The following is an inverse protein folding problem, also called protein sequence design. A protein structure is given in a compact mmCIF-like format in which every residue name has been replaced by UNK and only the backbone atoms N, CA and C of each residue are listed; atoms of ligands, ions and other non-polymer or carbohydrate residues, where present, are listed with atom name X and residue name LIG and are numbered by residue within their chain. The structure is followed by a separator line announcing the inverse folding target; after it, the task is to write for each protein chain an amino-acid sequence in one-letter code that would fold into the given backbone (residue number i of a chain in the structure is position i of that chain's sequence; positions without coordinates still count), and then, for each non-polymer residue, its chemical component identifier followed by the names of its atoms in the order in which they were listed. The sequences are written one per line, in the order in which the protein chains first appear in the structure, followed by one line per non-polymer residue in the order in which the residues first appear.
data_IF_933365622652
#
_entry.id   IF_933365622652
#
_cell.length_a   1.000
_cell.length_b   1.000
_cell.length_c   1.000
_cell.angle_alpha   90.00
_cell.angle_beta   90.00
_cell.angle_gamma   90.00
#
_symmetry.space_group_name_H-M   'P 1'
#
loop_
_entity.id
_entity.type
_entity.pdbx_description
1 polymer ?
#
# COMPACT_ATOMS: atom_id res chain seq x y z
N UNK A 1 11.20 -23.48 -6.57
CA UNK A 1 9.69 -23.59 -6.29
C UNK A 1 9.80 -21.90 -5.60
N UNK A 2 9.18 -21.23 -6.23
CA UNK A 2 9.05 -19.76 -5.57
C UNK A 2 7.62 -20.27 -4.78
N UNK A 3 7.77 -20.60 -3.38
CA UNK A 3 6.12 -20.27 -2.75
C UNK A 3 5.98 -19.01 -2.71
N UNK A 4 4.97 -18.61 -3.25
CA UNK A 4 4.27 -17.56 -3.08
C UNK A 4 3.89 -17.15 -1.51
N UNK A 5 3.95 -15.95 -1.06
CA UNK A 5 4.16 -15.15 0.12
C UNK A 5 2.56 -14.54 -0.03
N UNK A 6 2.51 -14.27 1.59
CA UNK A 6 1.03 -13.49 1.44
C UNK A 6 1.44 -11.76 0.98
N UNK A 7 2.71 -11.52 0.88
CA UNK A 7 3.01 -10.35 0.29
C UNK A 7 2.91 -10.36 -1.36
N UNK A 8 3.46 -11.61 -1.65
CA UNK A 8 3.72 -11.55 -3.49
C UNK A 8 2.39 -11.38 -3.93
N UNK A 9 1.49 -12.47 -3.02
CA UNK A 9 -0.28 -12.60 -3.53
C UNK A 9 -0.66 -10.98 -3.89
N UNK A 10 -0.38 -10.01 -2.72
CA UNK A 10 -1.31 -9.06 -2.57
C UNK A 10 -0.92 -7.78 -3.33
N UNK A 11 0.63 -8.12 -3.99
CA UNK A 11 0.79 -7.43 -4.73
C UNK A 11 0.83 -7.56 -6.65
N UNK A 12 0.42 -9.15 -6.46
CA UNK A 12 -0.42 -9.52 -7.53
C UNK A 12 -1.28 -9.44 -7.92
N UNK A 13 -2.55 -9.10 -7.33
CA UNK A 13 -3.77 -9.20 -6.46
C UNK A 13 -3.85 -7.37 -7.24
N UNK A 14 -3.19 -6.57 -6.55
CA UNK A 14 -3.23 -4.78 -6.92
C UNK A 14 -2.95 -4.74 -7.89
N UNK A 15 -1.70 -5.07 -8.50
CA UNK A 15 -1.40 -4.96 -10.38
C UNK A 15 -2.37 -5.69 -10.90
N UNK A 16 -3.19 -6.61 -10.90
CA UNK A 16 -4.72 -6.89 -11.63
C UNK A 16 -5.70 -6.04 -11.31
N UNK A 17 -5.89 -5.50 -10.58
CA UNK A 17 -7.39 -4.78 -10.27
C UNK A 17 -6.61 -3.26 -10.75
N UNK A 18 -5.05 -2.62 -10.62
CA UNK A 18 -5.04 -1.86 -11.19
C UNK A 18 -5.27 -1.54 -12.84
N UNK A 19 -5.01 -2.63 -13.37
CA UNK A 19 -4.82 -2.69 -15.06
C UNK A 19 -6.56 -2.32 -14.96
N UNK A 20 -7.42 -3.14 -14.09
CA UNK A 20 -9.00 -3.29 -14.59
C UNK A 20 -9.48 -2.09 -13.78
N UNK A 21 -8.67 -0.90 -13.28
CA UNK A 21 -8.83 0.34 -13.11
C UNK A 21 -8.11 0.95 -13.80
N UNK A 22 -7.85 0.99 -14.88
CA UNK A 22 -6.91 1.86 -15.82
C UNK A 22 -8.19 1.80 -16.62
N UNK A 23 -8.49 0.82 -17.30
CA UNK A 23 -9.47 0.45 -18.25
C UNK A 23 -10.96 1.03 -17.98
N UNK A 24 -11.49 1.21 -16.38
CA UNK A 24 -12.47 1.49 -16.27
C UNK A 24 -12.16 3.35 -16.11
N UNK A 25 -11.31 3.83 -16.19
CA UNK A 25 -11.19 5.43 -15.95
C UNK A 25 -11.96 6.32 -16.73
N UNK A 26 -12.72 7.10 -16.53
CA UNK A 26 -13.27 7.62 -17.26
C UNK A 26 -12.57 9.48 -17.58
N UNK A 27 -11.63 10.20 -16.93
CA UNK A 27 -10.83 11.03 -17.03
C UNK A 27 -9.50 11.25 -17.64
N UNK A 28 -9.30 11.14 -18.80
CA UNK A 28 -8.06 10.88 -19.75
C UNK A 28 -6.55 11.51 -19.01
N UNK A 29 -7.41 12.79 -18.53
CA UNK A 29 -6.58 14.18 -17.75
C UNK A 29 -5.92 13.41 -16.48
N UNK A 30 -6.98 12.89 -15.89
CA UNK A 30 -6.48 12.26 -14.35
C UNK A 30 -5.83 11.00 -14.31
N UNK A 31 -6.19 10.35 -15.33
CA UNK A 31 -5.33 8.84 -15.73
C UNK A 31 -4.08 8.80 -15.87
N UNK A 32 -3.25 9.99 -16.29
CA UNK A 32 -2.36 10.03 -15.90
C UNK A 32 -1.57 9.75 -14.41
N UNK A 33 -2.40 10.30 -13.96
CA UNK A 33 -2.12 10.42 -12.40
C UNK A 33 -2.25 8.59 -12.01
N UNK A 34 -3.06 8.07 -12.08
CA UNK A 34 -3.30 6.83 -11.72
C UNK A 34 -2.23 6.00 -12.45
N UNK A 35 -1.58 6.13 -13.49
CA UNK A 35 -0.60 5.50 -13.96
C UNK A 35 0.84 5.68 -13.99
N UNK A 36 1.10 7.08 -13.56
CA UNK A 36 2.40 7.32 -12.48
C UNK A 36 2.16 6.25 -11.17
N UNK A 37 1.47 6.97 -10.46
CA UNK A 37 1.03 6.25 -8.76
C UNK A 37 1.41 4.88 -9.12
N UNK A 38 0.02 4.03 -10.09
CA UNK A 38 0.92 2.54 -10.56
C UNK A 38 2.10 2.18 -10.46
N UNK A 39 3.28 2.99 -11.30
CA UNK A 39 4.23 2.96 -11.82
C UNK A 39 5.14 2.82 -10.94
N UNK A 40 4.57 3.63 -9.92
CA UNK A 40 5.71 4.43 -8.69
C UNK A 40 5.85 2.73 -7.56
N UNK A 41 4.16 2.64 -7.33
CA UNK A 41 3.81 1.38 -6.78
C UNK A 41 4.81 0.09 -7.16
N UNK A 42 4.61 -0.20 -8.39
CA UNK A 42 5.64 -1.38 -9.31
C UNK A 42 7.22 -1.37 -8.92
N UNK A 43 7.44 0.12 -9.35
CA UNK A 43 9.03 0.20 -8.89
C UNK A 43 9.26 -0.14 -7.10
N UNK A 44 8.55 0.51 -5.91
CA UNK A 44 8.98 0.35 -4.67
C UNK A 44 8.47 -1.34 -4.11
N UNK A 45 7.40 -1.86 -4.72
CA UNK A 45 6.79 -2.65 -4.07
C UNK A 45 7.62 -3.95 -4.77
N UNK A 46 7.85 -4.22 -6.29
CA UNK A 46 9.26 -5.19 -6.51
C UNK A 46 10.31 -4.90 -5.92
N UNK A 47 10.93 -3.97 -5.55
CA UNK A 47 12.35 -3.66 -4.58
C UNK A 47 12.07 -4.33 -3.67
N UNK A 48 10.79 -3.93 -2.81
CA UNK A 48 10.95 -4.18 -1.55
C UNK A 48 10.66 -5.97 -1.52
N UNK A 49 9.74 -6.43 -2.47
CA UNK A 49 9.82 -7.95 -2.61
C UNK A 49 11.04 -8.60 -3.00
N UNK A 50 11.43 -7.96 -3.63
CA UNK A 50 13.33 -9.15 -3.48
C UNK A 50 13.45 -9.14 -2.27
N UNK A 51 13.74 -8.03 -1.34
CA UNK A 51 13.80 -8.47 0.00
C UNK A 51 13.09 -8.98 1.37
N UNK A 52 12.32 -8.67 1.21
CA UNK A 52 11.18 -8.68 1.87
C UNK A 52 10.64 -10.24 1.82
N UNK A 53 10.49 -11.16 0.45
CA UNK A 53 9.89 -12.32 0.43
C UNK A 53 10.90 -13.26 0.53
N UNK A 54 12.01 -13.33 1.16
CA UNK A 54 12.88 -14.35 1.52
C UNK A 54 13.05 -14.08 3.13
N UNK A 55 12.50 -13.37 3.69
CA UNK A 55 12.80 -13.41 5.37
C UNK A 55 11.60 -14.22 5.73
N UNK A 56 12.04 -14.90 6.64
CA UNK A 56 11.21 -15.97 7.17
C UNK A 56 10.30 -14.88 8.44
N UNK A 57 9.13 -15.78 8.53
CA UNK A 57 8.01 -14.89 9.32
C UNK A 57 8.58 -14.70 10.84
N UNK A 58 9.52 -15.71 11.22
CA UNK A 58 10.48 -15.00 12.70
C UNK A 58 10.88 -13.63 12.40
N UNK A 59 11.57 -13.38 11.08
CA UNK A 59 12.22 -11.78 10.94
C UNK A 59 11.83 -10.76 10.36
N UNK A 60 10.10 -11.76 9.87
CA UNK A 60 9.49 -10.11 9.19
C UNK A 60 8.98 -9.43 10.17
N UNK A 61 9.71 -8.90 11.11
CA UNK A 61 9.33 -7.88 11.68
C UNK A 61 10.45 -6.18 11.74
N UNK A 62 9.98 -4.95 11.66
CA UNK A 62 10.02 -3.91 11.68
C UNK A 62 11.51 -3.67 12.39
N UNK A 63 11.38 -4.14 13.17
CA UNK A 63 12.38 -3.84 14.45
C UNK A 63 13.75 -4.56 14.04
N UNK A 64 13.79 -5.76 13.50
CA UNK A 64 14.67 -6.71 12.97
C UNK A 64 15.55 -6.77 11.86
N UNK A 65 14.26 -6.18 11.35
CA UNK A 65 15.12 -5.47 9.42
C UNK A 65 16.30 -4.62 10.10
N UNK A 66 17.32 -4.59 8.69
CA UNK A 66 17.99 -4.05 8.51
C UNK A 66 17.76 -2.21 8.32
N UNK A 67 18.58 -1.17 7.95
CA UNK A 67 17.54 -0.05 7.65
C UNK A 67 17.73 0.20 5.59
N UNK A 68 18.21 -0.78 5.54
CA UNK A 68 18.12 -0.80 3.92
C UNK A 68 16.50 -1.50 3.27
N UNK A 69 15.99 -2.59 4.03
CA UNK A 69 14.65 -3.60 4.07
C UNK A 69 14.08 -2.44 5.00
N UNK A 70 14.36 -1.65 5.45
CA UNK A 70 13.21 -0.47 6.77
C UNK A 70 12.96 0.41 5.46
N UNK A 71 13.85 0.97 4.49
CA UNK A 71 13.63 2.16 3.90
C UNK A 71 13.13 1.24 2.80
N UNK A 72 12.66 0.75 2.20
CA UNK A 72 12.25 -0.26 1.08
C UNK A 72 11.05 -0.80 1.37
N UNK A 73 10.68 -1.14 2.39
CA UNK A 73 9.35 -1.37 3.20
C UNK A 73 8.47 0.01 3.29
N UNK A 74 9.01 1.13 4.10
CA UNK A 74 8.49 2.30 3.68
C UNK A 74 8.59 2.84 2.61
N UNK A 75 9.02 3.24 1.87
CA UNK A 75 8.61 3.38 0.22
C UNK A 75 7.48 3.21 -0.39
N UNK A 76 7.65 1.26 -0.35
CA UNK A 76 6.55 0.48 -0.94
C UNK A 76 5.16 0.66 -0.15
N UNK A 77 5.34 0.61 0.90
CA UNK A 77 3.97 1.80 1.42
C UNK A 77 3.43 2.87 1.99
N UNK A 78 4.31 3.75 1.35
CA UNK A 78 3.93 4.88 1.07
C UNK A 78 3.34 5.31 -0.23
N UNK A 79 3.93 4.61 -1.30
CA UNK A 79 3.38 4.41 -2.61
C UNK A 79 2.24 4.11 -2.80
N UNK A 80 2.02 3.01 -1.62
CA UNK A 80 0.48 1.91 -1.42
C UNK A 80 -0.74 2.81 -0.91
N UNK A 81 -0.10 3.54 -0.18
CA UNK A 81 -0.90 4.63 0.74
C UNK A 81 -1.33 5.62 -0.40
N UNK A 82 -1.00 6.47 -0.77
CA UNK A 82 -0.79 7.52 -1.90
C UNK A 82 -2.09 6.96 -2.68
N UNK A 83 -1.95 5.96 -3.23
CA UNK A 83 -2.80 5.32 -4.26
C UNK A 83 -4.64 5.00 -3.23
N UNK A 84 -4.16 4.57 -2.06
CA UNK A 84 -5.38 4.51 -1.29
C UNK A 84 -6.10 6.08 -1.38
N UNK A 85 -5.15 6.70 -1.24
CA UNK A 85 -5.66 8.34 -1.47
C UNK A 85 -6.09 8.91 -2.79
N UNK A 86 -5.75 8.71 -3.68
CA UNK A 86 -6.00 8.62 -5.02
C UNK A 86 -6.97 8.15 -5.01
N UNK A 87 -7.59 6.69 -4.67
CA UNK A 87 -8.94 6.09 -4.79
C UNK A 87 -10.20 6.80 -4.26
N UNK A 88 -10.21 7.41 -2.59
CA UNK A 88 -10.99 7.90 -1.80
C UNK A 88 -11.33 9.11 -2.89
N UNK A 89 -10.25 9.97 -3.51
CA UNK A 89 -10.44 11.32 -4.32
C UNK A 89 -11.12 10.78 -5.68
N UNK A 90 -10.77 9.75 -6.66
CA UNK A 90 -11.52 8.90 -7.50
C UNK A 90 -12.95 8.68 -7.35
N UNK A 91 -13.66 8.68 -5.94
CA UNK A 91 -15.05 8.12 -5.85
C UNK A 91 -15.64 9.22 -5.70
N UNK A 92 -15.24 10.57 -5.08
CA UNK A 92 -16.13 12.03 -4.56
C UNK A 92 -15.94 12.36 -5.87
N UNK A 93 -14.86 12.50 -6.80
CA UNK A 93 -14.71 12.95 -8.58
C UNK A 93 -15.70 12.38 -10.04
N UNK A 94 -15.57 10.74 -9.12
CA UNK A 94 -16.65 9.94 -9.93
C UNK A 94 -15.61 9.92 -11.40
N UNK A 95 -14.66 9.08 -11.22
CA UNK A 95 -13.35 8.88 -12.17
C UNK A 95 -13.54 7.41 -12.73
N UNK A 96 -14.30 6.64 -11.90
CA UNK A 96 -14.63 5.64 -11.88
C UNK A 96 -15.61 4.63 -11.95
N UNK A 97 -16.19 3.80 -12.47
CA UNK A 97 -17.78 2.48 -11.41
C UNK A 97 -17.14 2.83 -10.17
N UNK A 98 -18.24 2.74 -9.29
CA UNK A 98 -17.59 2.36 -7.68
C UNK A 98 -17.08 1.57 -7.57
N UNK A 99 -17.62 0.11 -8.06
CA UNK A 99 -17.39 -1.37 -7.67
C UNK A 99 -16.04 -1.40 -8.05
N UNK A 100 -15.48 -0.73 -9.64
CA UNK A 100 -13.81 -1.11 -9.53
C UNK A 100 -13.48 -0.16 -8.88
N UNK A 101 -13.64 0.66 -8.10
CA UNK A 101 -12.75 2.06 -6.82
C UNK A 101 -12.92 0.62 -6.19
N UNK A 102 -13.95 0.18 -5.29
CA UNK A 102 -14.38 -0.51 -4.21
C UNK A 102 -13.36 -2.40 -3.88
N UNK A 103 -13.14 -2.44 -5.38
CA UNK A 103 -12.00 -3.42 -5.65
C UNK A 103 -10.57 -2.94 -5.50
N UNK A 104 -10.18 -1.88 -6.18
CA UNK A 104 -9.45 -1.56 -6.16
C UNK A 104 -8.74 -1.04 -4.77
N UNK A 105 -9.75 -0.53 -4.10
CA UNK A 105 -9.30 -0.35 -2.43
C UNK A 105 -9.03 -1.48 -1.85
N UNK A 106 -9.68 -2.35 -1.79
CA UNK A 106 -9.60 -3.84 -1.45
C UNK A 106 -8.05 -4.41 -1.49
N UNK A 107 -7.93 -4.10 -2.56
CA UNK A 107 -6.47 -4.69 -3.08
C UNK A 107 -5.73 -3.47 -2.34
N UNK A 108 -5.50 -2.60 -1.75
CA UNK A 108 -4.77 -1.72 -1.30
C UNK A 108 -4.50 -2.00 -0.13
N UNK A 109 -5.75 -2.49 0.55
CA UNK A 109 -5.79 -2.68 2.01
C UNK A 109 -5.09 -3.60 2.07
N UNK A 110 -5.42 -4.96 1.63
CA UNK A 110 -4.47 -6.01 1.47
C UNK A 110 -2.96 -6.00 1.33
N UNK A 111 -2.47 -5.23 0.56
CA UNK A 111 -1.32 -4.84 -0.24
C UNK A 111 -0.81 -4.62 1.21
N UNK A 112 -1.29 -3.18 2.00
CA UNK A 112 -0.61 -2.27 3.24
C UNK A 112 -0.76 -3.40 4.23
N UNK A 113 -1.96 -4.29 4.65
CA UNK A 113 -1.85 -5.29 5.59
C UNK A 113 -0.71 -6.33 5.62
N UNK A 114 -0.63 -6.91 4.41
CA UNK A 114 0.73 -7.00 4.23
C UNK A 114 2.00 -6.82 4.33
N UNK A 115 2.53 -5.46 4.04
CA UNK A 115 3.25 -4.34 4.48
C UNK A 115 3.55 -4.35 5.99
N UNK A 116 1.90 -3.92 6.77
CA UNK A 116 2.80 -3.62 7.89
C UNK A 116 3.52 -3.99 8.78
N UNK A 117 4.39 -5.56 9.14
CA UNK A 117 5.07 -6.26 9.62
C UNK A 117 6.40 -5.86 9.57
N UNK A 118 6.74 -5.22 8.57
CA UNK A 118 7.61 -4.57 7.83
C UNK A 118 7.99 -3.15 8.00
N UNK A 119 6.76 -2.10 8.67
CA UNK A 119 7.46 -0.96 8.66
C UNK A 119 6.75 -0.28 9.68
N UNK A 120 7.40 0.80 10.16
CA UNK A 120 7.19 1.33 11.65
C UNK A 120 5.12 1.61 12.30
N UNK A 121 5.23 1.73 13.25
CA UNK A 121 3.78 2.16 13.90
C UNK A 121 3.74 3.75 13.38
N UNK A 122 4.80 4.74 12.91
CA UNK A 122 4.13 6.19 12.29
C UNK A 122 3.65 5.38 11.06
N UNK A 123 4.22 4.53 10.18
CA UNK A 123 3.66 4.23 8.98
C UNK A 123 1.70 3.88 8.85
N UNK A 124 2.01 3.04 10.25
CA UNK A 124 0.70 2.21 10.46
C UNK A 124 -0.36 3.62 11.41
N UNK A 125 0.21 4.26 11.70
CA UNK A 125 -0.40 5.67 11.98
C UNK A 125 -1.13 6.63 11.28
N UNK A 126 -0.08 6.93 10.08
CA UNK A 126 -0.21 7.55 8.83
C UNK A 126 -1.91 7.00 7.73
N UNK A 127 -1.45 5.50 7.68
CA UNK A 127 -2.96 4.95 7.12
C UNK A 127 -4.32 5.34 7.70
N UNK A 128 -4.32 5.59 9.01
CA UNK A 128 -5.00 4.99 10.05
C UNK A 128 -5.88 6.95 9.59
N UNK A 129 -4.92 7.85 9.61
CA UNK A 129 -5.46 9.40 9.40
C UNK A 129 -5.72 9.00 7.85
N UNK A 130 -5.18 8.67 6.83
CA UNK A 130 -5.29 9.20 5.84
C UNK A 130 -6.17 8.60 4.54
N UNK A 131 -6.39 7.24 5.76
CA UNK A 131 -7.35 6.67 4.73
C UNK A 131 -9.12 6.26 5.58
N UNK A 132 -9.02 6.38 6.98
CA UNK A 132 -9.98 5.70 8.02
C UNK A 132 -10.52 7.50 8.64
N UNK A 133 -9.75 8.29 8.51
CA UNK A 133 -10.24 9.57 8.80
C UNK A 133 -10.33 9.98 10.55
N UNK A 134 -9.19 8.59 11.05
CA UNK A 134 -8.71 9.00 12.10
C UNK A 134 -8.25 10.73 12.62
N UNK A 135 -8.85 10.74 13.74
CA UNK A 135 -7.34 12.20 14.20
C UNK A 135 -6.33 12.02 14.42
N UNK A 136 -5.29 12.61 14.07
CA UNK A 136 -4.39 12.50 14.22
C UNK A 136 -3.78 12.02 15.86
N UNK A 137 -4.24 12.71 16.93
CA UNK A 137 -4.45 12.72 18.37
C UNK A 137 -4.13 10.62 18.46
N UNK A 138 -5.89 10.42 18.21
CA UNK A 138 -6.27 8.91 18.19
C UNK A 138 -5.01 7.93 17.36
N UNK A 139 -5.06 8.62 16.68
CA UNK A 139 -4.13 7.52 15.55
C UNK A 139 -2.58 7.13 16.49
N UNK A 140 -1.97 8.19 17.20
CA UNK A 140 -0.93 8.25 17.62
C UNK A 140 -1.18 8.12 19.81
N UNK A 141 -2.03 7.75 19.77
CA UNK A 141 -2.85 7.14 21.46
C UNK A 141 -2.15 6.04 21.83
N UNK A 142 -1.43 5.23 20.71
CA UNK A 142 -1.01 3.63 20.72
C UNK A 142 0.76 3.79 20.18
N UNK A 143 1.27 5.13 20.12
CA UNK A 143 2.59 5.36 19.36
C UNK A 143 3.66 5.50 20.57
N UNK A 144 2.94 6.24 21.47
CA UNK A 144 3.90 7.05 22.60
C UNK A 144 4.45 6.17 23.76
N UNK A 145 4.14 4.42 23.97
CA UNK A 145 4.55 4.20 25.13
C UNK A 145 5.78 2.26 24.80
N UNK A 146 6.97 3.03 23.90
CA UNK A 146 7.80 2.13 24.06
C UNK A 146 8.96 3.34 23.83
N UNK A 147 9.21 3.19 25.44
CA UNK A 147 11.31 3.16 25.64
C UNK A 147 11.78 1.78 26.05
#
# INVERSE_FOLDING_TARGET
MHFTTPLSNAFDDLQHELVRLDAGWTCERERAGLRYTASDIRHHACAALVWLDELAPEVARYERLDAEARILAHEAYLSVLALGQLLLRAIADGLADGVAIARAQCAVDHMLDSLSPFVSRADDALRRVLLEDVSIEAALDGVGHGQ
#
